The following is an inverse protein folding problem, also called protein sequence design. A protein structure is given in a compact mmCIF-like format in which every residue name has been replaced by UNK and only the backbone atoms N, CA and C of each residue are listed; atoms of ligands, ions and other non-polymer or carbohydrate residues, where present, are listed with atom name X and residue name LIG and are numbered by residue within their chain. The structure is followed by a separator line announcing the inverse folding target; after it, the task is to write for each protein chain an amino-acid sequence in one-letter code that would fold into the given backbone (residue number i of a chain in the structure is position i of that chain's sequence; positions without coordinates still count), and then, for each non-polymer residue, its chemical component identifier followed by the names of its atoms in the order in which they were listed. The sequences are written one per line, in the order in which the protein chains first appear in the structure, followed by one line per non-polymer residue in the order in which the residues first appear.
data_IF_279639976363
#
_entry.id   IF_279639976363
#
_cell.length_a   1.000
_cell.length_b   1.000
_cell.length_c   1.000
_cell.angle_alpha   90.00
_cell.angle_beta   90.00
_cell.angle_gamma   90.00
#
_symmetry.space_group_name_H-M   'P 1'
#
loop_
_entity.id
_entity.type
_entity.pdbx_description
1 polymer ?
#
# COMPACT_ATOMS: atom_id res chain seq x y z
N UNK A 1 4.65 25.55 -13.11
CA UNK A 1 4.96 24.89 -11.54
C UNK A 1 4.43 23.69 -11.16
N UNK A 2 4.56 22.66 -11.04
CA UNK A 2 3.89 21.56 -10.61
C UNK A 2 3.58 22.01 -9.18
N UNK A 3 2.17 21.48 -8.72
CA UNK A 3 2.45 21.78 -7.46
C UNK A 3 3.40 20.93 -6.73
N UNK A 4 4.21 20.66 -5.84
CA UNK A 4 5.33 20.67 -5.47
C UNK A 4 5.21 19.96 -4.34
N UNK A 5 5.46 19.04 -3.89
CA UNK A 5 4.71 17.82 -3.02
C UNK A 5 6.27 18.25 -1.83
N UNK A 6 5.60 18.57 -0.81
CA UNK A 6 6.97 18.56 0.51
C UNK A 6 7.49 17.68 0.68
N UNK A 7 9.13 17.82 0.80
CA UNK A 7 10.06 17.02 1.07
C UNK A 7 9.75 15.76 1.59
N UNK A 8 8.37 15.88 2.81
CA UNK A 8 8.28 14.70 3.56
C UNK A 8 6.97 13.71 2.85
N UNK A 9 6.68 14.07 2.10
CA UNK A 9 5.62 13.32 1.42
C UNK A 9 6.21 12.47 -0.27
N UNK A 10 5.34 11.34 -0.23
CA UNK A 10 5.48 10.56 -1.41
C UNK A 10 4.05 10.55 -2.23
N UNK A 11 4.42 10.54 -3.60
CA UNK A 11 3.20 10.19 -4.48
C UNK A 11 3.89 9.55 -5.28
N UNK A 12 2.62 8.43 -5.73
CA UNK A 12 2.63 7.35 -6.72
C UNK A 12 1.53 7.15 -6.99
N UNK A 13 1.43 7.15 -8.44
CA UNK A 13 0.50 7.15 -9.38
C UNK A 13 0.26 6.27 -10.04
N UNK A 14 -0.67 4.88 -10.81
CA UNK A 14 -0.18 4.18 -11.11
C UNK A 14 -1.62 3.34 -11.53
N UNK A 15 -1.64 3.37 -13.00
CA UNK A 15 -3.01 2.48 -13.68
C UNK A 15 -2.72 0.74 -13.49
N UNK A 16 -3.70 0.17 -12.82
CA UNK A 16 -3.59 -1.21 -13.31
C UNK A 16 -4.51 -1.95 -14.00
N UNK A 17 -4.62 -2.54 -14.51
CA UNK A 17 -5.68 -3.39 -15.59
C UNK A 17 -6.90 -4.30 -14.69
N UNK A 18 -7.26 -3.53 -14.02
CA UNK A 18 -8.55 -4.31 -13.20
C UNK A 18 -9.44 -3.21 -12.92
N UNK A 19 -10.89 -3.51 -12.65
CA UNK A 19 -11.49 -2.73 -12.16
C UNK A 19 -11.51 -2.66 -10.80
N UNK A 20 -11.93 -1.21 -10.33
CA UNK A 20 -11.50 -1.29 -8.91
C UNK A 20 -12.27 -2.02 -8.09
N UNK A 21 -13.11 -3.07 -8.28
CA UNK A 21 -13.46 -3.80 -6.66
C UNK A 21 -12.27 -4.74 -6.62
N UNK A 22 -11.43 -4.96 -8.10
CA UNK A 22 -10.48 -6.21 -7.37
C UNK A 22 -9.52 -5.12 -6.60
N UNK A 23 -9.24 -3.90 -7.03
CA UNK A 23 -7.83 -3.44 -6.57
C UNK A 23 -8.24 -2.90 -5.25
N UNK A 24 -9.93 -2.94 -4.58
CA UNK A 24 -10.33 -2.28 -3.22
C UNK A 24 -9.84 -3.48 -2.62
N UNK A 25 -10.29 -5.13 -3.21
CA UNK A 25 -10.34 -6.33 -2.08
C UNK A 25 -8.72 -6.40 -1.74
N UNK A 26 -7.94 -5.97 -2.91
CA UNK A 26 -6.39 -6.46 -2.89
C UNK A 26 -5.69 -5.78 -1.50
N UNK A 27 -6.72 -4.13 -1.58
CA UNK A 27 -5.88 -3.80 -0.55
C UNK A 27 -6.66 -4.05 0.84
N UNK A 28 -8.00 -4.88 0.93
CA UNK A 28 -8.80 -4.78 2.42
C UNK A 28 -9.31 -6.51 3.23
N UNK A 29 -8.49 -7.04 2.07
CA UNK A 29 -8.20 -8.60 2.56
C UNK A 29 -6.96 -9.07 2.92
N UNK A 30 -6.89 -9.55 4.36
CA UNK A 30 -5.83 -10.37 4.85
C UNK A 30 -4.85 -11.27 3.59
N UNK A 31 -5.75 -12.00 3.31
CA UNK A 31 -5.40 -13.14 2.16
C UNK A 31 -4.92 -12.73 1.17
N UNK A 32 -5.30 -11.67 0.46
CA UNK A 32 -4.93 -10.97 -1.08
C UNK A 32 -3.50 -9.74 -0.50
N UNK A 33 -4.01 -9.61 0.87
CA UNK A 33 -2.58 -8.33 1.01
C UNK A 33 -1.48 -9.23 1.35
N UNK A 34 -0.93 -10.32 1.54
CA UNK A 34 -0.14 -11.34 1.58
C UNK A 34 0.67 -11.74 0.54
N UNK A 35 -0.27 -11.44 -0.72
CA UNK A 35 0.78 -11.67 -1.87
C UNK A 35 1.77 -10.95 -2.59
N UNK A 36 0.82 -9.90 -2.08
CA UNK A 36 1.68 -8.55 -2.98
C UNK A 36 2.23 -7.60 -2.11
N UNK A 37 2.15 -7.58 -0.44
CA UNK A 37 2.85 -6.57 0.11
C UNK A 37 4.65 -6.70 0.41
N UNK A 38 5.06 -5.49 0.19
CA UNK A 38 6.21 -5.28 0.31
C UNK A 38 7.28 -5.88 -1.25
N UNK A 39 8.24 -4.89 -0.78
CA UNK A 39 9.50 -4.94 -1.95
C UNK A 39 9.46 -6.30 -2.73
N UNK A 40 10.34 -6.57 -3.74
CA UNK A 40 10.55 -7.05 -4.98
C UNK A 40 10.91 -8.75 -3.87
N UNK A 41 12.22 -8.72 -3.16
CA UNK A 41 12.73 -9.39 -2.20
C UNK A 41 11.88 -10.39 -0.88
N UNK A 42 10.70 -9.30 -0.92
CA UNK A 42 10.35 -9.45 0.72
C UNK A 42 8.87 -10.53 -0.13
N UNK A 43 8.63 -11.33 1.37
CA UNK A 43 7.55 -11.69 1.54
C UNK A 43 6.27 -11.46 2.42
N UNK A 44 5.25 -11.30 2.74
CA UNK A 44 4.05 -10.97 3.84
C UNK A 44 3.69 -12.18 4.06
N UNK A 45 4.19 -13.19 4.76
CA UNK A 45 3.49 -13.87 5.69
C UNK A 45 2.38 -13.98 6.48
N UNK A 46 2.37 -12.71 7.20
CA UNK A 46 1.68 -12.93 8.45
C UNK A 46 1.08 -11.30 7.97
N UNK A 47 -0.80 -11.20 7.69
CA UNK A 47 -1.20 -10.19 7.53
C UNK A 47 -2.59 -10.15 8.61
N UNK A 48 -3.26 -9.32 9.31
CA UNK A 48 -4.56 -9.17 10.17
C UNK A 48 -5.02 -7.81 9.73
N UNK A 49 -6.13 -7.82 9.18
CA UNK A 49 -7.05 -6.30 9.07
C UNK A 49 -8.67 -6.99 9.55
N UNK A 50 -8.72 -5.25 10.39
CA UNK A 50 -9.65 -5.23 10.82
C UNK A 50 -10.88 -4.34 10.25
N UNK A 51 -11.18 -4.30 9.07
CA UNK A 51 -11.35 -3.60 7.78
C UNK A 51 -12.56 -2.64 8.46
N UNK A 52 -13.04 -1.79 9.07
CA UNK A 52 -13.52 -1.10 9.47
C UNK A 52 -12.75 0.70 10.21
N UNK A 53 -13.80 1.85 9.72
CA UNK A 53 -13.15 2.88 10.32
C UNK A 53 -12.86 2.28 11.67
N UNK A 54 -11.44 2.76 12.31
CA UNK A 54 -11.23 2.65 13.76
C UNK A 54 -10.70 1.60 13.58
N UNK A 55 -10.75 0.47 12.79
CA UNK A 55 -10.13 -1.13 12.81
C UNK A 55 -8.67 -0.89 12.52
N UNK A 56 -7.94 -1.88 13.33
CA UNK A 56 -6.47 -1.97 13.14
C UNK A 56 -5.93 -2.78 11.90
N UNK A 57 -4.94 -2.69 11.65
CA UNK A 57 -4.44 -4.01 10.89
C UNK A 57 -2.66 -3.89 11.08
N UNK A 58 -2.10 -4.79 11.09
CA UNK A 58 -0.86 -4.92 11.37
C UNK A 58 -0.22 -6.33 10.19
N UNK A 59 0.87 -6.24 9.76
CA UNK A 59 1.58 -7.27 8.84
C UNK A 59 3.36 -6.99 8.89
N UNK A 60 3.37 -8.63 8.55
CA UNK A 60 5.11 -8.65 8.76
C UNK A 60 5.66 -8.97 6.96
N UNK A 61 6.40 -8.06 6.83
CA UNK A 61 7.32 -8.66 5.67
C UNK A 61 8.94 -9.07 5.99
N UNK A 62 9.14 -9.70 5.37
CA UNK A 62 10.59 -10.72 5.90
C UNK A 62 11.12 -10.34 4.06
N UNK A 63 12.83 -10.64 4.63
CA UNK A 63 13.80 -11.15 3.65
C UNK A 63 14.72 -12.37 4.23
N UNK A 64 15.27 -12.74 3.41
CA UNK A 64 16.74 -13.11 3.85
C UNK A 64 17.78 -11.76 4.31
N UNK A 65 17.87 -11.15 3.89
CA UNK A 65 18.54 -9.89 4.18
C UNK A 65 18.38 -9.09 5.53
N UNK A 66 17.18 -8.80 4.92
CA UNK A 66 16.55 -8.00 5.95
C UNK A 66 15.76 -8.44 7.57
N UNK A 67 15.52 -9.35 7.12
CA UNK A 67 14.56 -10.16 8.54
C UNK A 67 12.89 -10.06 8.38
N UNK A 68 12.84 -9.79 9.90
CA UNK A 68 11.08 -9.67 10.11
C UNK A 68 11.07 -8.15 10.23
N UNK A 69 10.04 -7.50 9.71
CA UNK A 69 9.89 -6.09 9.87
C UNK A 69 8.18 -6.14 10.09
N UNK A 70 7.61 -5.53 10.94
CA UNK A 70 6.37 -5.36 11.59
C UNK A 70 6.06 -3.87 11.34
N UNK A 71 4.47 -3.69 10.56
CA UNK A 71 4.08 -2.38 10.41
C UNK A 71 2.95 -2.70 10.93
N UNK A 72 1.54 -1.22 11.14
CA UNK A 72 0.80 -1.61 11.15
C UNK A 72 -0.08 0.54 11.43
N UNK A 73 -1.53 0.02 11.43
CA UNK A 73 -2.29 1.43 11.84
C UNK A 73 -3.45 1.28 11.99
N UNK A 74 -4.36 2.34 11.75
CA UNK A 74 -5.55 2.28 12.11
C UNK A 74 -6.21 2.94 10.43
N UNK A 75 -7.83 2.47 10.69
CA UNK A 75 -8.38 3.19 9.32
C UNK A 75 -8.95 4.38 9.79
N UNK A 76 -8.99 5.34 9.07
CA UNK A 76 -9.30 6.80 9.32
C UNK A 76 -10.44 6.44 8.14
N UNK A 77 -10.88 6.59 6.89
CA UNK A 77 -11.56 6.31 6.12
C UNK A 77 -11.82 5.40 5.49
N UNK A 78 -12.52 4.73 4.93
CA UNK A 78 -13.20 3.77 4.09
C UNK A 78 -14.31 4.13 3.08
N UNK A 79 -14.10 4.97 1.84
CA UNK A 79 -15.22 4.42 1.04
C UNK A 79 -15.05 3.40 -0.28
N UNK A 80 -15.72 2.71 -0.29
CA UNK A 80 -15.63 1.66 -0.76
C UNK A 80 -15.73 1.82 -2.39
N UNK A 81 -14.55 1.31 -2.90
CA UNK A 81 -13.82 1.59 -4.71
C UNK A 81 -13.72 2.97 -4.84
N UNK A 82 -13.37 3.91 -3.58
CA UNK A 82 -13.11 5.47 -3.87
C UNK A 82 -12.03 5.49 -3.16
N UNK A 83 -12.19 4.96 -1.89
CA UNK A 83 -10.49 5.82 -1.22
C UNK A 83 -10.56 5.37 0.20
N UNK A 84 -9.25 4.88 0.39
CA UNK A 84 -8.98 4.82 1.69
C UNK A 84 -7.52 5.57 2.51
N UNK A 85 -7.86 6.04 3.78
CA UNK A 85 -7.13 6.75 4.64
C UNK A 85 -6.88 5.36 5.82
N UNK A 86 -5.40 5.78 6.21
CA UNK A 86 -4.91 5.09 7.06
C UNK A 86 -3.76 5.20 7.46
N UNK A 87 -3.30 4.83 9.14
CA UNK A 87 -2.04 5.55 9.47
C UNK A 87 -1.24 4.44 9.05
N UNK A 88 0.36 4.42 8.90
CA UNK A 88 1.01 3.29 9.18
C UNK A 88 2.04 3.84 9.64
N UNK A 89 2.68 2.77 10.32
CA UNK A 89 4.00 2.96 11.52
C UNK A 89 4.92 1.76 11.35
N UNK A 90 5.99 1.88 11.21
CA UNK A 90 6.80 0.71 11.69
C UNK A 90 7.15 0.66 13.05
N UNK A 91 7.13 -1.05 13.48
CA UNK A 91 7.90 -1.01 15.01
C UNK A 91 9.09 -1.55 15.26
N UNK A 92 9.74 -1.78 14.48
CA UNK A 92 11.04 -1.91 14.18
C UNK A 92 11.75 -0.55 14.70
N UNK A 93 12.92 -1.33 15.11
CA UNK A 93 14.64 -0.12 15.73
C UNK A 93 15.01 0.62 13.81
N UNK A 94 14.49 0.75 12.99
CA UNK A 94 15.11 1.16 11.68
C UNK A 94 14.69 2.94 11.82
N UNK A 95 15.55 3.49 11.13
CA UNK A 95 15.57 4.89 10.90
C UNK A 95 13.76 5.71 10.42
N UNK A 96 13.21 4.68 10.28
CA UNK A 96 12.03 5.10 10.30
C UNK A 96 10.45 4.68 11.20
N UNK A 97 11.17 3.92 12.57
CA UNK A 97 10.55 3.34 13.77
C UNK A 97 9.81 4.29 14.55
N UNK A 98 8.85 4.48 14.60
CA UNK A 98 7.76 4.98 15.20
C UNK A 98 7.44 6.01 15.39
N UNK A 99 7.84 6.08 13.60
CA UNK A 99 6.90 7.46 12.91
C UNK A 99 5.55 7.34 12.13
N UNK A 100 4.81 7.51 12.80
CA UNK A 100 3.27 7.45 12.47
C UNK A 100 3.42 8.52 10.61
N UNK A 101 3.16 7.86 10.31
CA UNK A 101 2.48 8.10 8.23
C UNK A 101 0.94 7.95 8.42
N UNK A 102 0.60 8.99 7.44
CA UNK A 102 -0.90 9.15 7.12
C UNK A 102 -0.77 8.58 5.10
N UNK A 103 -1.57 7.35 4.97
CA UNK A 103 -1.29 6.90 3.97
C UNK A 103 -2.79 7.53 3.43
N UNK A 104 -3.10 7.83 2.12
CA UNK A 104 -4.44 8.23 1.65
C UNK A 104 -4.07 7.68 0.17
N UNK A 105 -5.10 6.69 -0.42
CA UNK A 105 -5.18 6.16 -1.74
C UNK A 105 -6.59 6.68 -2.04
N UNK A 106 -6.83 7.47 -3.37
CA UNK A 106 -7.64 7.30 -4.20
C UNK A 106 -8.16 6.28 -5.36
N UNK A 107 -8.98 5.89 -5.82
CA UNK A 107 -9.07 5.28 -6.48
C UNK A 107 -9.85 6.23 -8.12
N UNK A 108 -9.99 5.07 -9.21
CA UNK A 108 -10.84 6.11 -10.25
C UNK A 108 -10.71 5.05 -11.43
N UNK A 109 -12.07 4.20 -11.30
CA UNK A 109 -11.89 3.57 -12.58
C UNK A 109 -12.52 3.84 -14.15
N UNK A 110 -11.75 3.93 -15.53
CA UNK A 110 -11.94 4.46 -16.15
C UNK A 110 -11.79 2.84 -17.44
N UNK A 111 -12.69 2.59 -18.20
CA UNK A 111 -13.30 1.22 -18.85
C UNK A 111 -12.19 -0.05 -18.69
N UNK A 112 -12.62 -0.32 -17.32
CA UNK A 112 -12.04 -1.65 -16.93
C UNK A 112 -10.68 -1.25 -15.87
N UNK A 113 -9.75 0.08 -15.97
CA UNK A 113 -8.82 0.18 -15.39
C UNK A 113 -9.20 1.05 -14.68
N UNK A 114 -8.21 1.08 -13.50
CA UNK A 114 -7.69 1.66 -12.32
C UNK A 114 -6.79 2.50 -12.40
N UNK A 115 -7.05 3.63 -11.98
CA UNK A 115 -6.01 4.67 -11.54
C UNK A 115 -5.97 4.80 -10.14
N UNK A 116 -4.94 4.17 -9.36
CA UNK A 116 -4.78 4.27 -7.76
C UNK A 116 -3.65 5.53 -7.52
N UNK A 117 -3.89 6.39 -6.59
CA UNK A 117 -3.43 7.59 -6.50
C UNK A 117 -2.93 7.87 -5.07
N UNK A 118 -1.64 7.17 -4.51
CA UNK A 118 -1.23 6.82 -3.56
C UNK A 118 -0.22 7.67 -2.44
N UNK A 119 -0.38 8.36 -1.88
CA UNK A 119 0.09 9.56 -0.53
C UNK A 119 0.63 8.84 0.67
N UNK A 120 1.87 9.07 1.04
CA UNK A 120 2.41 9.30 2.19
C UNK A 120 2.75 10.03 2.76
N UNK A 121 2.74 10.48 3.96
CA UNK A 121 3.57 11.35 4.54
C UNK A 121 3.31 11.91 6.39
N UNK A 122 4.40 12.01 7.06
CA UNK A 122 5.39 12.87 7.12
C UNK A 122 6.63 12.04 6.94
N UNK A 123 7.73 11.96 6.45
CA UNK A 123 9.16 10.91 6.23
C UNK A 123 9.71 12.19 6.83
N UNK A 124 10.68 11.70 7.71
CA UNK A 124 11.76 12.16 8.43
C UNK A 124 12.39 13.10 7.46
N UNK A 125 12.72 12.36 6.26
CA UNK A 125 13.50 13.07 5.43
C UNK A 125 13.66 12.65 4.06
N UNK A 126 14.06 13.18 3.00
CA UNK A 126 14.04 13.24 1.51
C UNK A 126 14.39 11.90 1.03
N UNK A 127 15.62 10.92 1.96
CA UNK A 127 15.93 9.78 2.03
C UNK A 127 15.39 8.32 2.40
N UNK A 128 14.47 8.97 3.51
CA UNK A 128 13.31 8.23 3.90
C UNK A 128 12.22 7.97 2.72
N UNK A 129 11.78 9.05 2.76
CA UNK A 129 11.02 8.68 1.30
C UNK A 129 11.25 8.12 0.52
N UNK A 130 12.25 8.74 -0.28
CA UNK A 130 12.80 7.96 -1.84
C UNK A 130 12.72 6.17 -1.13
N UNK A 131 13.30 6.00 -0.45
CA UNK A 131 13.61 4.46 0.27
C UNK A 131 11.80 4.09 0.41
N UNK A 132 10.77 4.45 0.58
CA UNK A 132 9.62 4.16 0.43
C UNK A 132 8.75 4.17 -0.76
N UNK A 133 9.79 5.14 -2.01
CA UNK A 133 9.23 5.01 -3.12
C UNK A 133 9.53 3.73 -3.48
N UNK A 134 10.44 3.73 -3.80
CA UNK A 134 11.09 2.33 -4.27
C UNK A 134 10.95 1.19 -3.79
N UNK A 135 10.36 1.12 -2.49
CA UNK A 135 9.69 -0.42 -1.88
C UNK A 135 8.52 -0.45 -2.11
N UNK A 136 7.27 0.90 -2.36
CA UNK A 136 6.10 0.98 -3.06
C UNK A 136 6.40 0.34 -4.29
N UNK A 137 7.24 1.15 -4.66
CA UNK A 137 6.83 1.00 -6.74
C UNK A 137 7.38 -0.77 -6.80
N UNK A 138 7.72 -1.60 -6.16
CA UNK A 138 7.97 -2.71 -6.38
C UNK A 138 6.93 -3.76 -5.19
N UNK A 139 6.38 -2.78 -4.80
CA UNK A 139 5.04 -3.60 -3.98
C UNK A 139 4.26 -3.87 -5.09
N UNK A 140 3.98 -2.62 -6.01
CA UNK A 140 2.73 -2.56 -7.00
C UNK A 140 3.21 -3.40 -7.60
N UNK A 141 4.44 -3.88 -8.34
CA UNK A 141 4.26 -4.76 -9.30
C UNK A 141 3.92 -5.46 -8.82
N UNK A 142 3.75 -6.09 -8.15
CA UNK A 142 3.05 -7.53 -7.52
C UNK A 142 1.86 -7.23 -7.51
N UNK A 143 1.27 -6.10 -6.76
CA UNK A 143 0.06 -5.92 -7.06
C UNK A 143 -1.01 -5.63 -8.13
N UNK A 144 0.37 -5.48 -9.37
CA UNK A 144 -0.79 -4.92 -10.87
C UNK A 144 -0.42 -6.98 -11.36
N UNK A 145 0.45 -7.36 -11.05
CA UNK A 145 0.58 -8.67 -11.32
C UNK A 145 -0.83 -10.12 -10.74
N UNK A 146 -0.82 -9.58 -9.60
CA UNK A 146 -2.58 -10.16 -8.61
C UNK A 146 -3.62 -9.47 -9.71
N UNK A 147 -3.54 -8.17 -9.43
CA UNK A 147 -4.85 -7.79 -10.05
C UNK A 147 -5.43 -8.18 -11.39
N UNK A 148 -4.51 -7.91 -12.20
CA UNK A 148 -4.37 -8.66 -13.91
C UNK A 148 -5.29 -10.18 -13.86
N UNK A 149 -3.82 -10.77 -13.01
CA UNK A 149 -4.23 -12.59 -12.58
C UNK A 149 -6.31 -12.20 -12.37
N UNK A 150 -6.43 -11.78 -11.22
CA UNK A 150 -7.72 -11.67 -10.71
C UNK A 150 -8.84 -11.56 -11.74
N UNK A 151 -8.30 -10.18 -12.27
CA UNK A 151 -9.46 -9.72 -13.44
C UNK A 151 -10.00 -10.69 -14.54
N UNK A 152 -9.03 -11.21 -14.70
CA UNK A 152 -8.83 -12.49 -15.77
C UNK A 152 -9.39 -13.92 -15.33
N UNK A 153 -9.41 -14.04 -14.41
CA UNK A 153 -10.46 -15.25 -13.71
C UNK A 153 -11.77 -14.75 -13.74
N UNK A 154 -12.07 -13.50 -13.50
CA UNK A 154 -13.43 -12.97 -13.10
C UNK A 154 -14.28 -12.89 -14.29
N UNK A 155 -13.43 -12.77 -16.01
CA UNK A 155 -13.78 -12.55 -17.49
C UNK A 155 -13.93 -13.78 -18.18
N UNK A 156 -13.93 -14.99 -17.12
CA UNK A 156 -14.21 -16.32 -18.00
C UNK A 156 -15.63 -16.70 -17.60
#
# INVERSE_FOLDING_TARGET
MSASLADDELLITRTFEAPVSVLFALWSQAEHMKRWMGPANFTCPEATIDFRVGGAYRAMIKSAEHGENWFGGIYREIEPNKRLVFTFTWDNNGPSAGVETLVTITFEERDGRTVQIFRQRPFRSVERRDAHVGGWTEAFDKLAASAASIAKQRTR
#
